data_IF_367260988581
#
_entry.id   IF_367260988581
#
_cell.length_a   1.000
_cell.length_b   1.000
_cell.length_c   1.000
_cell.angle_alpha   90.00
_cell.angle_beta   90.00
_cell.angle_gamma   90.00
#
_symmetry.space_group_name_H-M   'P 1'
#
loop_
_entity.id
_entity.type
_entity.pdbx_description
1 polymer ?
#
# COMPACT_ATOMS: atom_id res chain seq x y z
N UNK A 1 10.45 2.44 11.15
CA UNK A 1 11.32 1.69 10.68
C UNK A 1 11.93 1.40 9.28
N UNK A 2 12.58 0.97 8.93
CA UNK A 2 13.13 1.36 7.19
C UNK A 2 12.78 -0.57 6.49
N UNK A 3 12.12 -0.80 5.60
CA UNK A 3 11.53 -1.72 4.68
C UNK A 3 12.54 -2.39 4.12
N UNK A 4 13.82 -1.75 3.80
CA UNK A 4 14.73 -2.38 3.33
C UNK A 4 15.67 -2.83 4.17
N UNK A 5 15.20 -2.85 5.36
CA UNK A 5 16.18 -3.25 6.70
C UNK A 5 15.17 -4.94 7.36
N UNK A 6 14.01 -4.99 6.45
CA UNK A 6 13.53 -6.27 6.69
C UNK A 6 14.64 -7.42 6.37
N UNK A 7 14.38 -8.50 7.67
CA UNK A 7 15.40 -9.48 7.70
C UNK A 7 14.52 -10.55 6.65
N UNK A 8 15.25 -11.20 5.69
CA UNK A 8 14.97 -12.04 4.88
C UNK A 8 14.36 -11.66 3.60
N UNK A 9 14.39 -10.28 3.31
CA UNK A 9 13.77 -9.53 2.11
C UNK A 9 15.03 -8.73 1.71
N UNK A 10 15.36 -8.44 0.43
CA UNK A 10 16.05 -7.73 -0.48
C UNK A 10 15.44 -6.66 -1.10
N UNK A 11 14.57 -5.96 -0.36
CA UNK A 11 13.84 -4.88 -0.57
C UNK A 11 14.35 -3.15 -1.47
N UNK A 12 14.78 -2.85 -2.90
CA UNK A 12 14.57 -1.74 -2.79
C UNK A 12 13.09 -1.03 -3.04
N UNK A 13 13.07 0.31 -2.24
CA UNK A 13 12.73 0.75 -2.21
C UNK A 13 11.07 1.56 -3.07
N UNK A 14 12.25 2.06 -3.98
CA UNK A 14 11.43 2.41 -5.12
C UNK A 14 10.50 0.81 -6.49
N UNK A 15 11.32 -0.16 -6.56
CA UNK A 15 10.84 -1.43 -6.86
C UNK A 15 9.43 -1.84 -6.53
N UNK A 16 9.40 -1.67 -4.86
CA UNK A 16 8.15 -1.72 -3.79
C UNK A 16 7.38 -0.71 -3.94
N UNK A 17 7.68 0.06 -4.18
CA UNK A 17 6.48 1.20 -4.44
C UNK A 17 5.93 1.19 -5.51
N UNK A 18 6.53 0.54 -6.82
CA UNK A 18 5.68 0.52 -8.06
C UNK A 18 4.97 -0.78 -7.87
N UNK A 19 5.93 -1.83 -7.62
CA UNK A 19 4.82 -3.41 -7.95
C UNK A 19 3.42 -3.01 -6.76
N UNK A 20 3.75 -2.60 -5.60
CA UNK A 20 2.55 -1.80 -5.37
C UNK A 20 1.27 -1.68 -5.97
N UNK A 21 1.87 -0.17 -5.97
CA UNK A 21 1.02 1.00 -7.16
C UNK A 21 0.74 -0.12 -8.77
N UNK A 22 1.25 -0.59 -9.17
CA UNK A 22 0.62 -1.04 -10.42
C UNK A 22 -0.35 -2.30 -9.68
N UNK A 23 -0.79 -3.35 -8.94
CA UNK A 23 -1.69 -4.02 -8.19
C UNK A 23 -2.67 -3.27 -7.79
N UNK A 24 -2.50 -2.05 -7.29
CA UNK A 24 -3.02 -0.94 -6.11
C UNK A 24 -4.34 -0.07 -7.57
N UNK A 25 -3.21 0.07 -8.35
CA UNK A 25 -4.10 0.87 -9.84
C UNK A 25 -5.96 0.24 -10.08
N UNK A 26 -5.84 -1.32 -9.58
CA UNK A 26 -6.75 -1.89 -9.77
C UNK A 26 -8.08 -1.90 -9.06
N UNK A 27 -8.10 -0.79 -7.47
CA UNK A 27 -8.61 -0.75 -6.41
C UNK A 27 -9.28 0.99 -6.50
N UNK A 28 -8.18 1.50 -7.80
CA UNK A 28 -8.06 3.03 -7.21
C UNK A 28 -9.28 3.90 -7.13
N UNK A 29 -10.19 2.94 -7.77
CA UNK A 29 -11.89 3.64 -8.33
C UNK A 29 -12.42 3.62 -6.82
N UNK A 30 -11.93 3.22 -5.63
CA UNK A 30 -12.92 2.83 -4.39
C UNK A 30 -12.25 4.32 -3.65
N UNK A 31 -11.31 5.06 -4.11
CA UNK A 31 -10.42 5.90 -3.34
C UNK A 31 -10.58 7.15 -3.71
N UNK A 32 -11.07 8.44 -2.84
CA UNK A 32 -11.26 9.65 -3.20
C UNK A 32 -10.26 10.46 -3.45
N UNK A 33 -10.13 11.64 -4.09
CA UNK A 33 -9.15 12.69 -4.23
C UNK A 33 -7.08 11.64 -4.20
N UNK A 34 -6.88 10.05 -4.50
CA UNK A 34 -6.16 9.22 -4.71
C UNK A 34 -4.94 9.73 -5.30
N UNK A 35 -3.77 9.76 -4.82
CA UNK A 35 -2.58 10.06 -5.90
C UNK A 35 -1.32 8.75 -5.08
N UNK A 36 -0.86 8.18 -6.72
CA UNK A 36 -0.09 7.62 -6.34
C UNK A 36 1.56 8.05 -6.63
N UNK A 37 1.31 8.93 -7.43
CA UNK A 37 2.40 9.65 -7.70
C UNK A 37 3.43 10.27 -6.59
N UNK A 38 4.33 9.83 -5.56
CA UNK A 38 5.02 10.04 -4.42
C UNK A 38 6.18 9.49 -4.65
N UNK A 39 7.09 9.98 -3.70
CA UNK A 39 8.07 9.31 -3.68
C UNK A 39 8.12 7.82 -2.86
N UNK A 40 9.10 6.69 -2.55
CA UNK A 40 8.66 6.05 -2.61
C UNK A 40 8.55 5.06 -0.58
N UNK A 41 8.23 6.41 0.01
CA UNK A 41 8.12 6.54 1.19
C UNK A 41 6.43 6.52 1.51
N UNK A 42 6.12 7.13 0.14
CA UNK A 42 4.42 6.71 0.73
C UNK A 42 4.07 6.11 -1.21
N UNK A 43 3.44 5.22 -0.59
CA UNK A 43 2.48 4.19 -1.52
C UNK A 43 1.26 4.57 -1.93
N UNK A 44 0.32 4.82 -1.57
CA UNK A 44 -0.61 6.24 -1.73
C UNK A 44 -0.93 7.44 -0.51
N UNK A 45 -1.88 8.44 -0.89
CA UNK A 45 -1.82 9.11 -0.09
C UNK A 45 -3.30 9.86 -0.83
N UNK A 46 -4.45 10.14 -0.04
CA UNK A 46 -5.43 10.96 -0.68
C UNK A 46 -6.44 11.48 0.58
N UNK A 47 -7.44 12.33 0.12
CA UNK A 47 -8.08 12.77 1.12
C UNK A 47 -9.51 12.80 0.93
N UNK A 48 -9.93 12.74 2.07
CA UNK A 48 -11.84 13.48 1.75
C UNK A 48 -12.01 14.33 2.63
N UNK A 49 -13.08 14.93 1.93
CA UNK A 49 -14.14 16.45 3.09
C UNK A 49 -14.39 15.87 4.57
N UNK A 50 -14.13 16.42 5.24
CA UNK A 50 -14.36 16.04 6.34
C UNK A 50 -15.45 16.82 7.35
N UNK A 51 -16.82 15.85 7.30
CA UNK A 51 -17.74 16.09 7.65
C UNK A 51 -18.49 15.08 8.94
N UNK A 52 -18.40 16.14 10.21
CA UNK A 52 -18.47 15.76 11.86
C UNK A 52 -20.01 14.44 11.73
N UNK A 53 -20.77 15.05 11.25
CA UNK A 53 -21.93 14.19 11.00
C UNK A 53 -21.84 12.47 10.23
N UNK A 54 -20.62 12.79 9.55
CA UNK A 54 -20.71 11.60 8.75
C UNK A 54 -18.77 10.85 9.14
N UNK A 55 -18.40 11.18 9.76
CA UNK A 55 -17.05 10.97 10.46
C UNK A 55 -17.10 9.41 10.96
N UNK A 56 -18.09 8.58 11.54
CA UNK A 56 -17.98 7.20 11.77
C UNK A 56 -18.58 6.39 10.22
N UNK A 57 -19.52 7.18 9.95
CA UNK A 57 -19.67 6.33 8.03
C UNK A 57 -18.19 6.15 7.45
N UNK A 58 -17.78 7.59 7.43
CA UNK A 58 -16.32 7.96 6.43
C UNK A 58 -14.74 6.73 6.93
N UNK A 59 -14.82 6.73 8.24
CA UNK A 59 -13.86 5.83 9.12
C UNK A 59 -14.43 4.83 8.71
N UNK A 60 -15.70 4.10 8.39
CA UNK A 60 -15.93 2.58 8.27
C UNK A 60 -15.91 2.24 7.07
N UNK A 61 -16.04 3.22 6.31
CA UNK A 61 -15.76 3.34 4.65
C UNK A 61 -13.92 2.94 4.22
N UNK A 62 -13.28 4.07 5.07
CA UNK A 62 -11.95 3.98 4.88
C UNK A 62 -11.38 2.74 5.01
N UNK A 63 -11.67 2.47 6.50
CA UNK A 63 -11.21 0.87 7.13
C UNK A 63 -11.97 -0.25 6.30
N UNK A 64 -13.11 -0.25 5.64
CA UNK A 64 -12.92 -1.14 4.75
C UNK A 64 -12.62 -1.11 3.24
N UNK A 65 -12.61 -0.31 2.87
CA UNK A 65 -10.98 0.12 1.43
C UNK A 65 -10.09 -0.49 1.51
N UNK A 66 -9.27 -0.61 2.89
CA UNK A 66 -8.52 -0.62 3.62
C UNK A 66 -7.90 -2.50 3.23
N UNK A 67 -9.18 -2.81 3.96
CA UNK A 67 -9.41 -4.30 3.91
C UNK A 67 -9.37 -4.69 2.56
N UNK A 68 -9.48 -4.44 1.28
CA UNK A 68 -9.60 -5.07 0.01
C UNK A 68 -8.48 -4.73 -0.79
N UNK A 69 -7.24 -3.93 0.22
CA UNK A 69 -6.04 -3.83 -0.11
C UNK A 69 -5.03 -4.42 0.27
N UNK A 70 -5.03 -4.53 1.61
CA UNK A 70 -4.44 -4.80 2.77
C UNK A 70 -3.55 -6.02 1.94
N UNK A 71 -4.30 -6.76 1.35
CA UNK A 71 -3.26 -8.15 0.59
C UNK A 71 -1.86 -7.88 -0.23
N UNK A 72 -2.48 -6.52 -0.81
CA UNK A 72 -1.48 -6.25 -1.92
C UNK A 72 -0.21 -5.85 -1.03
N UNK A 73 -0.06 -5.26 -0.16
CA UNK A 73 1.31 -5.29 0.93
C UNK A 73 2.03 -6.73 0.68
N UNK A 74 1.17 -7.94 0.92
CA UNK A 74 2.22 -9.17 1.19
C UNK A 74 2.39 -9.84 -0.27
N UNK A 75 1.42 -9.51 -1.04
CA UNK A 75 1.90 -10.23 -2.48
C UNK A 75 3.31 -9.52 -2.57
N UNK A 76 3.14 -8.22 -2.69
CA UNK A 76 4.69 -7.29 -3.22
C UNK A 76 5.51 -7.49 -1.92
N UNK A 77 5.47 -7.87 -1.05
CA UNK A 77 6.45 -8.13 0.19
C UNK A 77 6.94 -9.94 -0.66
N UNK A 78 6.36 -10.30 -1.44
CA UNK A 78 6.55 -11.72 -1.45
C UNK A 78 7.71 -11.95 -2.72
N UNK A 79 8.00 -10.78 -3.90
CA UNK A 79 8.22 -10.46 -4.70
C UNK A 79 10.14 -9.85 -4.11
N UNK A 80 9.73 -9.57 -3.29
CA UNK A 80 11.24 -9.44 -2.41
C UNK A 80 11.75 -10.27 -1.31
N UNK A 81 11.19 -11.66 -0.92
CA UNK A 81 11.64 -12.33 -0.19
C UNK A 81 13.07 -13.17 -0.68
N UNK A 82 14.09 -12.82 0.15
CA UNK A 82 15.27 -14.29 -0.66
C UNK A 82 15.12 -14.96 -0.65
N UNK A 83 15.43 -15.87 -2.12
CA UNK A 83 15.35 -17.41 -2.27
C UNK A 83 16.34 -17.92 -1.39
N UNK A 84 15.95 -18.94 -0.09
CA UNK A 84 16.95 -19.83 0.15
C UNK A 84 17.62 -20.19 -0.83
N UNK A 85 19.18 -19.89 -0.88
CA UNK A 85 19.89 -21.03 -1.58
C UNK A 85 20.37 -21.97 -0.62
N UNK A 86 20.36 -22.81 -1.17
CA UNK A 86 20.52 -24.14 -0.33
C UNK A 86 21.76 -24.64 -1.07
N UNK A 87 23.10 -24.20 -0.05
CA UNK A 87 24.39 -24.63 -0.71
C UNK A 87 24.72 -26.03 0.22
#
# INVERSE_FOLDING_TARGET
>A
MKLRKLNGYSIESRKFANSFREEFKKSIYNWKNISIDFGPLTLMQGWIEFDNEKAQEDILHLANNFLEIENIIDKTLIEFKKQRTFN
#
